data_IF_649664493850
#
_entry.id   IF_649664493850
#
_cell.length_a   1.000
_cell.length_b   1.000
_cell.length_c   1.000
_cell.angle_alpha   90.00
_cell.angle_beta   90.00
_cell.angle_gamma   90.00
#
_symmetry.space_group_name_H-M   'P 1'
#
loop_
_entity.id
_entity.type
_entity.pdbx_description
1 polymer ?
#
# COMPACT_ATOMS: atom_id res chain seq x y z
N UNK A 1 7.79 4.90 21.51
CA UNK A 1 9.17 6.11 21.72
C UNK A 1 8.97 7.07 22.63
N UNK A 2 9.86 6.89 23.94
CA UNK A 2 9.07 7.95 25.51
C UNK A 2 8.91 6.87 25.93
N UNK A 3 7.84 7.02 26.85
CA UNK A 3 7.48 6.23 27.78
C UNK A 3 7.08 4.69 27.11
N UNK A 4 6.40 4.90 26.06
CA UNK A 4 5.79 3.82 25.13
C UNK A 4 6.99 2.53 24.92
N UNK A 5 6.57 1.50 25.05
CA UNK A 5 7.49 0.22 25.40
C UNK A 5 7.01 0.18 23.84
N UNK A 6 8.59 -0.22 23.23
CA UNK A 6 8.69 -0.67 21.44
C UNK A 6 9.47 -1.51 21.27
N UNK A 7 8.92 -2.58 20.46
CA UNK A 7 10.01 -3.59 20.03
C UNK A 7 10.91 -3.69 18.72
N UNK A 8 11.89 -3.48 18.45
CA UNK A 8 12.24 -3.78 17.08
C UNK A 8 12.83 -4.65 16.53
N UNK A 9 12.61 -5.38 15.17
CA UNK A 9 12.72 -6.10 15.14
C UNK A 9 13.72 -6.06 13.50
N UNK A 10 14.91 -7.16 13.78
CA UNK A 10 15.63 -6.61 12.60
C UNK A 10 16.12 -7.89 12.36
N UNK A 11 16.50 -8.03 11.10
CA UNK A 11 17.05 -8.93 9.81
C UNK A 11 16.03 -9.49 9.47
N UNK A 12 15.85 -10.28 8.10
CA UNK A 12 14.66 -10.85 7.11
C UNK A 12 14.22 -11.56 7.61
N UNK A 13 14.98 -12.97 8.12
CA UNK A 13 14.10 -14.29 9.22
C UNK A 13 13.57 -13.74 10.28
N UNK A 14 13.91 -12.52 10.88
CA UNK A 14 12.87 -11.85 11.51
C UNK A 14 11.54 -11.39 11.45
N UNK A 15 12.12 -10.96 10.87
CA UNK A 15 11.12 -9.69 9.91
C UNK A 15 9.70 -10.86 9.21
N UNK A 16 9.96 -11.76 8.60
CA UNK A 16 9.23 -12.68 7.82
C UNK A 16 8.72 -13.42 8.34
N UNK A 17 9.30 -13.74 9.51
CA UNK A 17 8.60 -14.42 11.05
C UNK A 17 7.46 -14.15 11.92
N UNK A 18 7.58 -12.71 11.94
CA UNK A 18 6.66 -12.04 12.51
C UNK A 18 5.40 -10.99 11.43
N UNK A 19 5.59 -10.65 10.34
CA UNK A 19 4.83 -10.04 9.71
C UNK A 19 4.32 -10.56 8.25
N UNK A 20 4.69 -12.21 8.15
CA UNK A 20 3.78 -12.97 7.11
C UNK A 20 3.62 -14.62 8.13
N UNK A 21 4.38 -15.07 9.19
CA UNK A 21 4.32 -16.75 9.11
C UNK A 21 2.81 -16.07 11.13
N UNK A 22 3.57 -14.97 11.14
CA UNK A 22 2.18 -14.20 12.54
C UNK A 22 1.47 -13.17 12.03
N UNK A 23 1.18 -12.96 10.85
CA UNK A 23 0.80 -11.94 10.21
C UNK A 23 -0.72 -11.79 11.16
N UNK A 24 -1.28 -12.24 11.59
CA UNK A 24 -2.64 -12.28 12.66
C UNK A 24 -2.25 -11.53 13.79
N UNK A 25 -0.88 -11.05 14.15
CA UNK A 25 -0.63 -10.97 15.20
C UNK A 25 0.15 -9.54 15.44
N UNK A 26 0.54 -9.45 14.16
CA UNK A 26 1.35 -8.13 13.94
C UNK A 26 0.81 -7.11 12.41
N UNK A 27 -0.92 -7.86 12.27
CA UNK A 27 -0.84 -7.08 11.23
C UNK A 27 -1.86 -5.38 11.62
N UNK A 28 -1.92 -5.34 12.83
CA UNK A 28 -2.27 -4.22 13.08
C UNK A 28 -1.39 -2.93 13.09
N UNK A 29 -2.07 -1.57 13.32
CA UNK A 29 -1.68 -0.59 13.20
C UNK A 29 -1.59 0.13 14.98
N UNK A 30 0.19 0.59 14.99
CA UNK A 30 -0.02 1.03 16.47
C UNK A 30 -0.36 2.24 16.41
N UNK A 31 -0.61 2.68 17.67
CA UNK A 31 -1.20 4.09 17.99
C UNK A 31 -0.32 5.14 17.44
N UNK A 32 -0.87 6.00 16.85
CA UNK A 32 0.69 7.31 16.83
C UNK A 32 -0.82 8.06 16.44
N UNK A 33 -0.35 9.78 17.64
CA UNK A 33 -1.18 10.90 17.42
C UNK A 33 -1.59 11.51 15.97
N UNK A 34 -0.74 11.06 15.26
CA UNK A 34 -0.75 12.08 13.69
C UNK A 34 -1.86 10.47 13.11
N UNK A 35 -2.07 9.86 13.73
CA UNK A 35 -3.15 8.76 12.85
C UNK A 35 -4.32 9.53 12.85
N UNK A 36 -4.79 10.11 14.43
CA UNK A 36 -6.45 10.09 14.67
C UNK A 36 -6.21 11.47 14.33
N UNK A 37 -5.32 12.36 14.02
CA UNK A 37 -5.55 13.97 13.39
C UNK A 37 -5.63 13.84 11.98
N UNK A 38 -5.29 12.80 11.13
CA UNK A 38 -4.89 12.61 9.68
C UNK A 38 -6.70 12.07 9.22
N UNK A 39 -6.90 10.75 9.86
CA UNK A 39 -7.70 9.92 9.58
C UNK A 39 -9.00 9.33 10.46
N UNK A 40 -8.83 10.08 11.52
CA UNK A 40 -9.36 9.23 13.03
C UNK A 40 -9.78 7.56 13.14
N UNK A 41 -8.49 7.45 12.98
CA UNK A 41 -8.27 5.84 12.29
C UNK A 41 -9.08 5.20 11.68
N UNK A 42 -9.50 5.60 10.24
CA UNK A 42 -10.48 5.06 9.56
C UNK A 42 -9.61 5.02 8.24
N UNK A 43 -10.00 4.14 7.55
CA UNK A 43 -9.51 4.06 5.83
C UNK A 43 -8.62 2.74 5.82
N UNK A 44 -8.31 2.81 4.35
CA UNK A 44 -7.69 1.27 4.23
C UNK A 44 -6.06 1.22 4.95
N UNK A 45 -5.31 3.07 5.17
CA UNK A 45 -3.98 2.56 5.44
C UNK A 45 -3.83 2.74 7.36
N UNK A 46 -4.56 3.33 7.98
CA UNK A 46 -4.33 3.54 9.52
C UNK A 46 -5.51 3.06 9.97
N UNK A 47 -7.09 2.68 9.49
CA UNK A 47 -7.58 1.62 9.99
C UNK A 47 -7.14 0.12 10.51
N UNK A 48 -7.89 -0.27 11.79
CA UNK A 48 -7.70 -1.52 12.15
C UNK A 48 -8.90 -2.41 12.57
N UNK A 49 -8.53 -3.52 12.91
CA UNK A 49 -9.25 -4.60 13.24
C UNK A 49 -10.73 -5.08 11.75
N UNK A 50 -12.06 -5.32 12.17
CA UNK A 50 -13.06 -5.80 11.36
C UNK A 50 -13.58 -4.80 10.09
N UNK A 51 -13.33 -3.54 10.47
CA UNK A 51 -13.33 -2.44 9.19
C UNK A 51 -12.44 -2.15 8.36
N UNK A 52 -10.76 -2.36 8.97
CA UNK A 52 -9.60 -2.18 7.99
C UNK A 52 -9.86 -3.50 7.26
N UNK A 53 -10.52 -4.42 7.56
CA UNK A 53 -10.23 -6.13 6.64
C UNK A 53 -11.59 -6.18 5.66
N UNK A 54 -12.46 -5.27 6.04
CA UNK A 54 -13.45 -5.16 5.30
C UNK A 54 -13.50 -4.15 3.81
N UNK A 55 -12.99 -2.92 4.35
CA UNK A 55 -13.02 -1.76 3.61
C UNK A 55 -11.56 -2.25 2.56
N UNK A 56 -10.22 -3.06 2.87
CA UNK A 56 -9.30 -3.49 2.40
C UNK A 56 -10.44 -4.70 1.73
N UNK A 57 -10.82 -5.47 1.68
CA UNK A 57 -11.33 -6.36 0.80
C UNK A 57 -12.20 -5.31 -0.41
N UNK A 58 -12.71 -4.45 0.25
CA UNK A 58 -13.69 -4.18 -1.22
C UNK A 58 -12.42 -2.72 -2.22
N UNK A 59 -12.24 -2.59 -1.33
CA UNK A 59 -10.88 -1.87 -2.18
C UNK A 59 -9.79 -2.06 -3.40
N UNK A 60 -9.69 -3.40 -2.58
CA UNK A 60 -8.89 -4.71 -3.83
C UNK A 60 -9.77 -5.25 -4.39
N UNK A 61 -10.92 -5.47 -4.46
CA UNK A 61 -11.89 -5.66 -5.54
C UNK A 61 -12.00 -4.90 -6.54
N UNK A 62 -12.43 -3.51 -6.07
CA UNK A 62 -12.46 -1.83 -6.99
C UNK A 62 -11.36 -1.88 -7.89
N UNK A 63 -10.70 -2.09 -7.56
CA UNK A 63 -9.03 -1.48 -8.10
C UNK A 63 -9.00 -2.77 -8.98
N UNK A 64 -9.12 -3.79 -8.73
CA UNK A 64 -9.19 -5.12 -9.63
C UNK A 64 -9.82 -5.00 -10.62
N UNK A 65 -11.17 -4.53 -10.99
CA UNK A 65 -12.61 -4.12 -11.93
C UNK A 65 -12.16 -3.06 -12.02
N UNK A 66 -10.86 -1.97 -11.93
CA UNK A 66 -10.54 -0.97 -12.65
C UNK A 66 -9.17 -1.23 -13.34
N UNK A 67 -9.10 -2.52 -13.53
CA UNK A 67 -7.46 -3.12 -14.20
C UNK A 67 -6.22 -2.89 -13.77
N UNK A 68 -6.45 -2.79 -12.42
CA UNK A 68 -5.07 -3.09 -11.75
C UNK A 68 -4.68 -4.75 -11.92
N UNK A 69 -3.78 -4.53 -12.18
CA UNK A 69 -2.71 -5.96 -12.54
C UNK A 69 -3.30 -6.49 -14.08
N UNK A 70 -3.82 -5.99 -14.78
CA UNK A 70 -4.17 -6.09 -16.20
C UNK A 70 -3.56 -4.75 -16.80
N UNK A 71 -3.55 -5.20 -18.44
CA UNK A 71 -2.82 -4.16 -19.09
C UNK A 71 -3.89 -2.65 -19.55
N UNK A 72 -4.77 -2.41 -18.88
CA UNK A 72 -6.07 -1.49 -18.73
C UNK A 72 -5.33 -0.25 -17.85
N UNK A 73 -4.61 -0.83 -16.84
CA UNK A 73 -3.80 0.40 -15.52
C UNK A 73 -2.44 0.28 -16.79
N UNK A 74 -2.07 0.06 -16.75
CA UNK A 74 -0.39 0.29 -17.86
C UNK A 74 -0.82 1.14 -19.21
N UNK A 75 -1.89 0.80 -19.79
CA UNK A 75 -2.02 1.81 -20.42
C UNK A 75 -2.17 3.36 -20.04
N UNK A 76 -2.98 3.12 -18.96
CA UNK A 76 -3.58 4.43 -18.10
C UNK A 76 -2.12 4.90 -17.68
N UNK A 77 -1.39 4.48 -17.10
CA UNK A 77 -0.34 5.48 -16.45
C UNK A 77 1.00 5.70 -17.65
N UNK A 78 0.93 4.78 -19.10
CA UNK A 78 1.51 5.39 -20.06
C UNK A 78 0.97 6.85 -20.60
N UNK A 79 -0.28 6.82 -20.67
CA UNK A 79 -0.69 7.77 -21.23
C UNK A 79 -0.81 9.23 -20.42
N UNK A 80 -0.35 8.99 -18.92
CA UNK A 80 -0.16 9.98 -17.68
C UNK A 80 1.17 10.15 -17.95
N UNK A 81 2.08 9.43 -18.46
CA UNK A 81 3.54 9.36 -18.50
C UNK A 81 3.68 10.30 -19.88
N UNK A 82 3.08 10.01 -21.00
CA UNK A 82 3.14 10.43 -22.32
C UNK A 82 2.78 12.22 -21.83
N UNK A 83 1.79 12.34 -21.21
CA UNK A 83 1.32 13.63 -20.84
C UNK A 83 2.34 14.34 -20.00
N UNK A 84 3.03 14.13 -19.22
CA UNK A 84 4.25 14.33 -17.90
C UNK A 84 5.49 14.93 -18.85
N UNK A 85 5.54 13.91 -19.82
CA UNK A 85 7.16 13.40 -21.01
C UNK A 85 6.73 13.99 -22.31
N UNK A 86 6.27 14.79 -22.61
CA UNK A 86 5.99 14.19 -24.35
C UNK A 86 6.66 13.94 -25.34
N UNK A 87 8.17 13.82 -24.42
CA UNK A 87 9.52 14.17 -25.92
C UNK A 87 9.96 12.53 -25.19
N UNK A 88 9.47 11.83 -24.56
CA UNK A 88 9.87 10.43 -23.97
C UNK A 88 9.40 9.12 -25.53
N UNK A 89 8.29 9.81 -26.12
CA UNK A 89 7.84 9.16 -27.36
C UNK A 89 9.11 8.56 -28.34
N UNK A 90 10.25 9.51 -28.17
CA UNK A 90 11.12 8.86 -29.40
C UNK A 90 12.16 7.75 -28.68
N UNK A 91 12.43 7.48 -27.19
CA UNK A 91 13.02 6.72 -26.63
C UNK A 91 12.22 5.06 -26.80
N UNK A 92 11.01 4.96 -26.49
CA UNK A 92 10.69 3.54 -26.72
C UNK A 92 10.41 2.73 -27.78
N UNK A 93 10.06 3.78 -29.01
CA UNK A 93 10.08 3.69 -30.30
C UNK A 93 11.82 3.11 -30.69
N UNK A 94 12.85 3.02 -30.10
CA UNK A 94 14.46 3.16 -30.45
C UNK A 94 14.62 1.54 -29.83
N UNK A 95 13.99 1.60 -28.35
CA UNK A 95 14.13 0.08 -27.78
C UNK A 95 13.41 -1.51 -28.13
N UNK A 96 12.61 -1.15 -29.64
CA UNK A 96 11.91 -1.91 -30.44
C UNK A 96 12.38 -2.27 -31.84
#
# INVERSE_FOLDING_TARGET
>A
MGRQLTVVLNGHKVIKEALVKQAHAFSDRPFFPLNDLVSEKKGIVLASGAEWKTVRKACLEILRDFGMGTNLLAQKIQEEDHRVHPDNRQQERKAL
#
